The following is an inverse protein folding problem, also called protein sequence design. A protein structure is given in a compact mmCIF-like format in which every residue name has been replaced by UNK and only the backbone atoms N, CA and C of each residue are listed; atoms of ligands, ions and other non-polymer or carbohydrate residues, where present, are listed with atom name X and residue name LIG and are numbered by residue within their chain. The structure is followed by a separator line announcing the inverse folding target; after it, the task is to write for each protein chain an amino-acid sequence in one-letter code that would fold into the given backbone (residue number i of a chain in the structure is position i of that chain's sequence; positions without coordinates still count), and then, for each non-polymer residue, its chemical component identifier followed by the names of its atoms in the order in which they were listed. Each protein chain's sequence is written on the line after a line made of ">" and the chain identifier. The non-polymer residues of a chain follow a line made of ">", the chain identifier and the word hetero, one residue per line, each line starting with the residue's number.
data_IF_337298291701
#
_entry.id   IF_337298291701
#
_cell.length_a   1.000
_cell.length_b   1.000
_cell.length_c   1.000
_cell.angle_alpha   90.00
_cell.angle_beta   90.00
_cell.angle_gamma   90.00
#
_symmetry.space_group_name_H-M   'P 1'
#
loop_
_entity.id
_entity.type
_entity.pdbx_description
1 polymer ?
#
# COMPACT_ATOMS: atom_id res chain seq x y z
N UNK A 1 0.08 -0.84 15.98
CA UNK A 1 -0.71 -1.65 16.35
C UNK A 1 -1.19 -2.65 15.57
N UNK A 2 -1.49 -3.90 16.09
CA UNK A 2 -1.84 -5.09 15.21
C UNK A 2 -3.26 -4.98 14.74
N UNK A 3 -3.08 -5.04 13.37
CA UNK A 3 -5.03 -5.14 13.65
C UNK A 3 -5.39 -6.48 13.08
N UNK A 4 -6.71 -6.99 13.30
CA UNK A 4 -7.17 -8.39 12.53
C UNK A 4 -7.73 -8.38 11.40
N UNK A 5 -7.10 -8.92 10.06
CA UNK A 5 -7.39 -8.80 8.97
C UNK A 5 -8.16 -10.33 8.18
N UNK A 6 -9.16 -10.79 8.08
CA UNK A 6 -9.80 -11.86 7.66
C UNK A 6 -9.53 -11.47 5.67
N UNK A 7 -8.99 -12.52 5.57
CA UNK A 7 -8.60 -13.02 4.19
C UNK A 7 -9.52 -14.20 3.71
N UNK A 8 -10.53 -14.04 2.57
CA UNK A 8 -11.02 -14.80 1.94
C UNK A 8 -10.58 -15.19 0.65
N UNK A 9 -9.99 -16.39 0.54
CA UNK A 9 -8.97 -16.48 -0.81
C UNK A 9 -9.36 -18.27 -1.31
N UNK A 10 -9.93 -18.56 -2.02
CA UNK A 10 -9.59 -20.29 -2.41
C UNK A 10 -8.12 -20.93 -2.73
N UNK A 11 -7.60 -20.01 -3.29
CA UNK A 11 -6.26 -20.40 -3.68
C UNK A 11 -5.29 -20.35 -2.72
N UNK A 12 -4.67 -21.39 -2.02
CA UNK A 12 -3.71 -21.64 -0.73
C UNK A 12 -2.73 -20.85 -0.96
N UNK A 13 -2.25 -21.15 -2.40
CA UNK A 13 -1.00 -20.63 -2.09
C UNK A 13 -1.13 -19.24 -2.06
N UNK A 14 -2.16 -18.19 -2.93
CA UNK A 14 -2.44 -16.64 -2.60
C UNK A 14 -2.94 -16.56 -1.42
N UNK A 15 -3.83 -16.89 -0.68
CA UNK A 15 -3.81 -17.04 0.80
C UNK A 15 -2.65 -16.85 1.38
N UNK A 16 -2.26 -17.74 1.87
CA UNK A 16 -0.69 -17.70 2.43
C UNK A 16 0.42 -16.78 2.17
N UNK A 17 0.62 -16.58 0.90
CA UNK A 17 1.21 -15.24 0.38
C UNK A 17 1.09 -14.06 0.65
N UNK A 18 -0.73 -13.59 1.12
CA UNK A 18 -1.11 -12.25 1.71
C UNK A 18 -0.88 -12.93 3.06
N UNK A 19 -1.29 -13.58 3.73
CA UNK A 19 -1.52 -13.66 5.02
C UNK A 19 0.17 -13.53 5.28
N UNK A 20 1.63 -14.11 4.89
CA UNK A 20 2.86 -13.80 5.18
C UNK A 20 3.46 -12.37 5.05
N UNK A 21 2.89 -11.81 3.97
CA UNK A 21 2.93 -10.71 3.58
C UNK A 21 2.56 -9.46 5.16
N UNK A 22 1.65 -9.65 5.22
CA UNK A 22 0.26 -9.06 6.32
C UNK A 22 0.88 -9.25 7.82
N UNK A 23 1.26 -9.96 8.23
CA UNK A 23 1.77 -10.64 9.27
C UNK A 23 3.34 -10.09 9.44
N UNK A 24 3.95 -10.10 8.99
CA UNK A 24 5.17 -9.62 8.55
C UNK A 24 5.03 -8.00 9.00
N UNK A 25 3.71 -6.98 8.33
CA UNK A 25 3.74 -5.99 9.13
C UNK A 25 3.15 -5.47 9.99
N UNK A 26 3.24 -6.80 10.95
CA UNK A 26 2.40 -6.70 12.18
C UNK A 26 0.97 -7.11 12.48
N UNK A 27 0.26 -7.53 11.78
CA UNK A 27 -1.39 -7.85 11.76
C UNK A 27 -1.46 -9.01 11.72
N UNK A 28 -2.72 -9.22 12.44
CA UNK A 28 -3.10 -10.60 12.65
C UNK A 28 -4.12 -11.33 11.36
N UNK A 29 -3.63 -12.56 11.20
CA UNK A 29 -4.26 -12.43 9.58
C UNK A 29 -5.08 -14.19 9.75
N UNK A 30 -6.41 -13.99 9.36
CA UNK A 30 -7.35 -15.23 9.45
C UNK A 30 -7.51 -15.60 7.87
N UNK A 31 -7.38 -16.75 7.60
CA UNK A 31 -7.50 -17.11 6.33
C UNK A 31 -8.77 -18.00 5.84
N UNK A 32 -9.59 -17.78 5.01
CA UNK A 32 -10.72 -18.77 5.05
C UNK A 32 -10.77 -19.18 3.58
N UNK A 33 -11.58 -20.07 3.14
CA UNK A 33 -11.60 -20.29 1.53
C UNK A 33 -13.17 -20.33 0.42
N UNK A 34 -13.55 -19.97 1.56
CA UNK A 34 -15.05 -19.41 0.74
C UNK A 34 -16.03 -18.55 1.11
N UNK A 35 -16.98 -17.97 1.33
CA UNK A 35 -17.41 -17.18 1.26
C UNK A 35 -18.65 -17.33 2.19
N UNK A 36 -18.67 -18.23 2.33
CA UNK A 36 -20.09 -18.59 3.73
C UNK A 36 -19.19 -18.27 4.82
N UNK A 37 -17.84 -18.94 4.95
CA UNK A 37 -17.10 -18.96 5.99
C UNK A 37 -16.76 -17.82 6.13
N UNK A 38 -16.25 -16.86 4.83
CA UNK A 38 -15.82 -15.99 5.63
C UNK A 38 -16.95 -14.64 6.09
N UNK A 39 -18.07 -14.79 5.76
CA UNK A 39 -19.48 -14.12 6.21
C UNK A 39 -19.48 -14.64 7.98
N UNK A 40 -19.57 -15.64 8.36
CA UNK A 40 -19.16 -16.49 9.97
C UNK A 40 -18.15 -15.63 10.28
N UNK A 41 -16.94 -15.78 9.90
CA UNK A 41 -16.00 -15.66 10.46
C UNK A 41 -15.87 -14.17 10.89
N UNK A 42 -16.69 -12.81 9.91
CA UNK A 42 -16.81 -12.02 10.10
C UNK A 42 -17.48 -11.04 11.26
N UNK A 43 -18.52 -11.68 11.11
CA UNK A 43 -19.84 -11.50 12.47
C UNK A 43 -19.38 -11.61 13.57
N UNK A 44 -18.27 -13.02 13.74
CA UNK A 44 -18.25 -13.33 14.97
C UNK A 44 -17.20 -13.46 15.47
N UNK A 45 -15.70 -12.49 14.69
CA UNK A 45 -14.77 -12.07 14.83
C UNK A 45 -14.36 -10.51 14.86
N UNK A 46 -15.41 -9.41 14.00
CA UNK A 46 -15.51 -8.37 13.65
C UNK A 46 -14.28 -7.85 13.83
N UNK A 47 -13.30 -8.18 11.93
CA UNK A 47 -12.14 -8.22 11.92
C UNK A 47 -12.08 -6.26 11.74
N UNK A 48 -10.81 -5.73 11.49
CA UNK A 48 -10.95 -4.54 11.26
C UNK A 48 -10.66 -4.03 10.14
N UNK A 49 -10.09 -5.14 8.95
CA UNK A 49 -10.84 -5.01 7.77
C UNK A 49 -10.41 -6.74 6.97
N UNK A 50 -11.41 -6.54 5.85
CA UNK A 50 -11.35 -7.97 5.35
C UNK A 50 -11.29 -7.79 3.82
N UNK A 51 -10.23 -8.85 3.70
CA UNK A 51 -9.86 -8.69 1.54
C UNK A 51 -10.99 -10.17 0.97
N UNK A 52 -11.30 -9.89 -0.01
CA UNK A 52 -12.52 -10.99 -0.17
C UNK A 52 -11.88 -10.74 -1.99
N UNK A 53 -11.81 -12.24 -2.43
CA UNK A 53 -11.41 -12.73 -3.56
C UNK A 53 -12.66 -12.50 -4.08
N UNK A 54 -13.17 -12.02 -5.49
CA UNK A 54 -14.21 -12.03 -6.05
C UNK A 54 -15.02 -13.32 -6.20
N UNK A 55 -14.07 -14.16 -7.08
CA UNK A 55 -14.46 -15.53 -7.47
C UNK A 55 -14.08 -16.45 -6.75
N UNK A 56 -15.35 -16.36 -5.20
CA UNK A 56 -14.96 -18.08 -4.28
C UNK A 56 -16.17 -18.83 -4.65
N UNK A 57 -16.18 -20.09 -3.88
CA UNK A 57 -16.88 -21.00 -3.99
C UNK A 57 -17.96 -20.47 -3.04
N UNK A 58 -19.44 -21.58 -2.48
CA UNK A 58 -20.40 -21.37 -1.64
C UNK A 58 -21.31 -19.91 -2.22
N UNK A 59 -20.65 -18.65 -1.77
CA UNK A 59 -20.73 -17.88 -1.77
C UNK A 59 -19.81 -16.22 -2.39
N UNK A 60 -20.19 -16.00 -3.62
CA UNK A 60 -19.40 -14.69 -4.69
C UNK A 60 -19.16 -13.80 -3.69
N UNK A 61 -17.70 -13.20 -3.76
CA UNK A 61 -16.88 -12.21 -3.32
C UNK A 61 -17.98 -10.94 -3.15
N UNK A 62 -18.63 -10.91 -4.15
CA UNK A 62 -19.75 -9.37 -4.32
C UNK A 62 -20.58 -9.90 -3.73
N UNK A 63 -21.21 -11.08 -3.13
CA UNK A 63 -22.71 -11.01 -2.64
C UNK A 63 -22.06 -11.00 -1.12
N UNK A 64 -20.96 -11.72 -0.59
CA UNK A 64 -20.37 -11.03 0.35
C UNK A 64 -20.33 -9.56 1.19
N UNK A 65 -19.31 -9.08 -0.06
CA UNK A 65 -19.69 -7.55 0.24
C UNK A 65 -20.68 -6.99 0.66
N UNK A 66 -21.76 -7.07 -0.21
CA UNK A 66 -23.36 -6.92 0.03
C UNK A 66 -23.77 -6.89 1.17
N UNK A 67 -23.62 -7.99 1.74
CA UNK A 67 -24.42 -8.60 3.13
C UNK A 67 -23.41 -8.18 4.09
N UNK A 68 -22.46 -7.80 4.28
CA UNK A 68 -21.21 -7.24 5.09
C UNK A 68 -21.72 -5.76 5.20
N UNK A 69 -21.67 -4.92 3.98
CA UNK A 69 -22.45 -3.78 4.02
C UNK A 69 -23.51 -3.75 4.44
N UNK A 70 -24.59 -4.57 4.72
CA UNK A 70 -25.84 -4.15 5.13
C UNK A 70 -25.91 -4.45 6.90
N UNK A 71 -24.73 -5.04 7.40
CA UNK A 71 -24.20 -5.28 8.78
C UNK A 71 -23.44 -4.43 9.11
N UNK A 72 -22.05 -3.94 8.99
CA UNK A 72 -20.98 -3.40 9.20
C UNK A 72 -20.40 -2.49 7.87
N UNK A 73 -19.81 -1.45 8.77
CA UNK A 73 -18.53 -0.59 7.87
C UNK A 73 -17.05 -0.78 8.10
N UNK A 74 -16.90 -2.61 8.41
CA UNK A 74 -15.79 -2.83 8.06
C UNK A 74 -15.14 -2.63 7.04
N UNK A 75 -13.74 -2.09 6.74
CA UNK A 75 -13.24 -1.41 5.24
C UNK A 75 -13.20 -3.30 4.38
N UNK A 76 -13.56 -3.20 3.22
CA UNK A 76 -13.28 -3.97 2.34
C UNK A 76 -12.47 -4.01 1.44
N UNK A 77 -11.96 -4.53 1.19
CA UNK A 77 -10.67 -4.68 -0.04
C UNK A 77 -11.27 -5.98 -0.90
N UNK A 78 -11.98 -5.76 -2.36
CA UNK A 78 -12.30 -6.91 -3.45
C UNK A 78 -10.44 -7.43 -3.79
N UNK A 79 -10.44 -8.73 -4.86
CA UNK A 79 -9.71 -9.26 -5.19
C UNK A 79 -10.06 -8.98 -6.37
N UNK A 80 -9.73 -9.24 -7.59
CA UNK A 80 -10.91 -9.27 -8.90
C UNK A 80 -9.88 -9.24 -9.86
N UNK A 81 -10.18 -11.20 -10.85
CA UNK A 81 -9.68 -11.26 -12.07
C UNK A 81 -10.48 -10.52 -13.45
N UNK A 82 -11.34 -9.67 -12.43
CA UNK A 82 -12.13 -8.89 -13.64
C UNK A 82 -11.61 -7.74 -14.34
N UNK A 83 -11.37 -7.61 -15.54
CA UNK A 83 -11.14 -6.14 -15.99
C UNK A 83 -11.86 -5.11 -16.98
N UNK A 84 -12.90 -5.46 -17.06
CA UNK A 84 -14.31 -5.09 -17.42
C UNK A 84 -14.55 -3.84 -16.57
N UNK A 85 -15.16 -2.33 -17.48
CA UNK A 85 -14.93 -1.11 -16.51
C UNK A 85 -16.35 -1.55 -15.81
N UNK A 86 -17.38 -2.12 -16.35
CA UNK A 86 -18.82 -2.49 -16.11
C UNK A 86 -18.37 -3.63 -14.60
N UNK A 87 -17.53 -4.25 -14.54
CA UNK A 87 -17.12 -4.90 -13.21
C UNK A 87 -16.28 -4.44 -12.20
N UNK A 88 -15.95 -3.26 -12.79
CA UNK A 88 -14.98 -2.08 -12.02
C UNK A 88 -16.11 -1.15 -10.98
N UNK A 89 -17.29 -0.93 -12.12
CA UNK A 89 -18.54 -0.16 -11.10
C UNK A 89 -19.55 -1.17 -10.81
N UNK A 90 -19.42 -2.32 -10.95
CA UNK A 90 -20.26 -3.16 -9.81
C UNK A 90 -19.72 -3.15 -8.81
N UNK A 91 -18.27 -3.26 -8.26
CA UNK A 91 -17.23 -3.41 -7.35
C UNK A 91 -17.62 -2.22 -6.29
N UNK A 92 -17.72 -1.15 -6.75
CA UNK A 92 -18.13 0.44 -6.06
C UNK A 92 -19.49 1.05 -5.54
N UNK A 93 -19.99 -0.20 -6.31
CA UNK A 93 -21.96 0.21 -6.29
C UNK A 93 -22.32 -0.58 -5.25
N UNK A 94 -21.68 -2.07 -5.02
CA UNK A 94 -21.87 -3.01 -4.18
C UNK A 94 -20.50 -2.61 -2.66
N UNK A 95 -20.10 -1.43 -2.42
CA UNK A 95 -20.05 -1.10 -1.61
C UNK A 95 -18.79 -1.36 -1.09
N UNK A 96 -17.79 -1.50 -1.91
CA UNK A 96 -16.13 -1.94 -1.62
C UNK A 96 -15.63 -0.42 -1.51
N UNK A 97 -14.25 -0.59 -0.37
CA UNK A 97 -13.79 0.75 -0.01
C UNK A 97 -12.41 0.84 -1.37
N UNK A 98 -12.31 -0.14 -1.93
CA UNK A 98 -10.83 -0.42 -2.60
C UNK A 98 -10.98 -1.90 -3.42
N UNK A 99 -10.59 -1.97 -4.49
CA UNK A 99 -10.24 -2.72 -5.28
C UNK A 99 -9.23 -2.91 -5.85
N UNK A 100 -8.87 -4.25 -6.29
CA UNK A 100 -7.69 -4.72 -6.68
C UNK A 100 -7.23 -5.93 -7.77
N UNK A 101 -7.06 -5.90 -8.79
CA UNK A 101 -7.04 -6.14 -9.95
C UNK A 101 -5.79 -7.41 -9.94
N UNK A 102 -6.18 -9.10 -10.28
CA UNK A 102 -5.23 -10.01 -10.67
C UNK A 102 -4.83 -9.37 -12.08
N UNK A 103 -3.55 -9.80 -11.96
CA UNK A 103 -2.12 -10.28 -11.06
C UNK A 103 -1.72 -8.92 -10.25
N UNK A 104 -1.71 -8.98 -9.29
CA UNK A 104 -0.85 -7.96 -8.28
C UNK A 104 0.06 -8.20 -7.82
N UNK A 105 0.80 -7.45 -7.05
CA UNK A 105 1.84 -7.39 -6.03
C UNK A 105 1.47 -7.79 -4.99
N UNK A 106 2.16 -8.59 -3.82
CA UNK A 106 1.60 -8.59 -2.43
C UNK A 106 2.09 -7.33 -1.95
N UNK A 107 2.68 -6.32 -2.07
CA UNK A 107 2.81 -5.02 -1.64
C UNK A 107 2.10 -4.01 -1.93
N UNK A 108 1.50 -4.19 -3.33
CA UNK A 108 0.34 -3.79 -4.02
C UNK A 108 -0.92 -3.19 -2.64
N UNK A 109 -1.31 -4.97 -2.46
CA UNK A 109 -2.40 -4.89 -1.78
C UNK A 109 -1.88 -4.68 -0.16
N UNK A 110 -0.39 -4.93 0.30
CA UNK A 110 -0.14 -4.47 2.22
C UNK A 110 -0.71 -2.80 1.97
N UNK A 111 0.03 -1.95 0.74
CA UNK A 111 -0.17 -1.06 0.67
C UNK A 111 -1.69 -0.30 0.70
N UNK A 112 -2.56 -1.00 0.11
CA UNK A 112 -3.98 -0.44 -0.10
C UNK A 112 -4.72 -0.77 1.31
N UNK A 113 -4.40 -2.10 1.92
CA UNK A 113 -4.47 -2.73 3.17
C UNK A 113 -4.09 -1.32 4.54
N UNK A 114 -2.84 -1.21 4.34
CA UNK A 114 -3.02 -0.32 5.56
C UNK A 114 -3.25 1.33 4.89
N UNK A 115 -3.60 1.69 3.71
CA UNK A 115 -4.36 2.70 3.62
C UNK A 115 -5.97 2.54 4.47
N UNK A 116 -6.68 1.53 4.12
CA UNK A 116 -7.74 1.18 4.69
C UNK A 116 -8.39 1.09 6.16
N UNK A 117 -7.22 0.39 6.34
CA UNK A 117 -6.70 0.52 8.34
C UNK A 117 -6.81 1.87 8.65
N UNK A 118 -5.73 2.60 8.26
CA UNK A 118 -6.23 3.98 8.53
C UNK A 118 -6.90 4.87 8.15
N UNK A 119 -8.23 4.68 7.12
CA UNK A 119 -9.38 5.47 6.49
C UNK A 119 -10.19 5.43 7.68
N UNK A 120 -10.39 4.08 8.27
CA UNK A 120 -11.26 3.32 9.17
C UNK A 120 -10.80 4.12 10.74
N UNK A 121 -9.86 4.31 11.20
CA UNK A 121 -9.45 4.72 12.82
C UNK A 121 -9.33 3.23 13.40
N UNK A 122 -9.29 2.16 12.55
CA UNK A 122 -8.98 0.97 13.44
C UNK A 122 -7.64 0.95 13.48
N UNK A 123 -6.75 1.60 12.80
CA UNK A 123 -5.30 1.74 13.59
C UNK A 123 -5.15 3.40 14.12
N UNK A 124 -5.54 3.51 15.26
CA UNK A 124 -4.74 4.59 16.01
C UNK A 124 -3.18 3.99 16.14
N UNK A 125 -2.56 3.57 15.11
CA UNK A 125 -1.12 4.03 15.30
C UNK A 125 -0.89 5.48 14.91
N UNK A 126 0.29 5.96 16.05
CA UNK A 126 0.73 7.17 16.07
C UNK A 126 0.70 7.45 14.43
N UNK A 127 0.28 8.93 14.05
CA UNK A 127 0.91 9.90 12.90
C UNK A 127 1.89 9.34 12.81
N UNK A 128 1.96 8.81 11.06
CA UNK A 128 3.46 8.89 10.77
C UNK A 128 3.23 10.26 10.89
N UNK A 129 3.95 10.94 11.59
CA UNK A 129 4.05 12.47 11.36
C UNK A 129 4.38 12.62 9.61
N UNK A 130 4.14 13.75 9.88
CA UNK A 130 4.08 14.64 8.31
C UNK A 130 6.01 14.51 8.13
N UNK A 131 6.45 14.20 7.58
CA UNK A 131 8.07 13.81 7.78
C UNK A 131 8.26 14.88 6.96
N UNK A 132 9.31 15.91 7.80
CA UNK A 132 9.42 17.11 7.57
C UNK A 132 11.19 17.63 7.09
N UNK A 133 11.27 17.80 6.05
CA UNK A 133 12.46 18.02 6.11
C UNK A 133 13.17 19.67 4.85
N UNK A 134 13.50 20.34 6.00
CA UNK A 134 13.70 22.16 5.78
C UNK A 134 11.67 22.33 5.41
N UNK A 135 11.84 22.45 3.79
CA UNK A 135 10.17 22.74 3.57
C UNK A 135 9.62 21.52 2.70
N UNK A 136 10.36 20.87 2.50
CA UNK A 136 9.45 19.33 2.05
C UNK A 136 8.75 18.32 3.80
N UNK A 137 7.57 18.35 3.20
CA UNK A 137 6.32 17.72 3.91
C UNK A 137 6.06 16.33 2.89
N UNK A 138 5.98 15.32 3.85
CA UNK A 138 5.85 14.32 3.54
C UNK A 138 4.60 13.58 4.39
N UNK A 139 3.17 13.06 3.52
CA UNK A 139 2.21 12.51 4.11
C UNK A 139 2.17 11.13 3.89
N UNK A 140 2.50 10.15 4.51
CA UNK A 140 2.55 8.95 3.96
C UNK A 140 1.33 8.38 4.37
N UNK A 141 0.26 8.71 4.85
CA UNK A 141 -0.91 8.73 5.31
C UNK A 141 -1.99 9.09 3.83
N UNK A 142 -1.63 10.38 3.27
CA UNK A 142 -1.87 10.77 2.54
C UNK A 142 -1.42 10.23 1.25
N UNK A 143 -0.73 9.74 0.83
CA UNK A 143 0.61 9.58 -0.30
C UNK A 143 0.65 11.12 -0.46
N UNK A 144 0.72 12.26 0.14
CA UNK A 144 0.88 13.01 -0.51
C UNK A 144 2.07 14.43 0.17
N UNK A 145 2.64 15.56 -1.00
CA UNK A 145 4.00 16.11 -0.87
C UNK A 145 3.73 17.15 -0.93
N UNK A 146 4.69 17.60 -0.15
CA UNK A 146 4.69 19.44 -0.66
C UNK A 146 5.85 20.08 -0.22
N UNK A 147 6.45 21.01 -1.01
CA UNK A 147 7.49 21.78 -0.98
C UNK A 147 6.95 23.30 -0.46
N UNK A 148 7.31 23.69 0.64
CA UNK A 148 6.87 25.11 0.69
C UNK A 148 5.59 25.21 0.45
N UNK A 149 4.87 24.23 0.98
CA UNK A 149 3.26 24.11 0.98
C UNK A 149 2.57 23.76 0.43
N UNK A 150 3.37 24.20 -1.14
CA UNK A 150 2.79 24.16 -2.53
C UNK A 150 2.70 22.09 -2.62
N UNK A 151 1.84 21.41 -2.91
CA UNK A 151 1.15 20.46 -3.13
C UNK A 151 2.12 19.86 -4.67
N UNK A 152 3.20 18.55 -4.66
CA UNK A 152 3.66 18.13 -5.44
C UNK A 152 3.05 16.74 -6.31
N UNK A 153 2.56 16.26 -7.14
CA UNK A 153 2.65 15.41 -8.08
C UNK A 153 3.58 14.33 -8.34
N UNK A 154 3.54 13.25 -7.21
CA UNK A 154 4.57 12.00 -7.79
C UNK A 154 3.79 11.00 -8.00
N UNK A 155 4.52 10.21 -8.94
CA UNK A 155 4.22 8.88 -9.76
C UNK A 155 4.38 7.53 -8.24
N UNK A 156 3.90 6.60 -8.17
CA UNK A 156 4.17 5.74 -7.02
C UNK A 156 5.56 5.32 -7.09
N UNK A 157 6.31 5.04 -7.88
CA UNK A 157 7.79 4.72 -7.48
C UNK A 157 8.41 5.99 -7.39
N UNK A 158 8.42 7.23 -7.63
CA UNK A 158 8.65 8.25 -7.30
C UNK A 158 8.17 8.87 -5.82
N UNK A 159 7.13 8.58 -5.07
CA UNK A 159 7.00 8.59 -3.93
C UNK A 159 7.57 7.57 -3.31
N UNK A 160 7.28 6.09 -3.67
CA UNK A 160 7.99 5.00 -2.65
C UNK A 160 9.70 5.29 -2.12
N UNK A 161 10.36 5.45 -3.41
CA UNK A 161 11.90 6.41 -2.93
C UNK A 161 12.43 7.11 -2.18
N UNK A 162 11.02 8.15 -2.21
CA UNK A 162 11.07 9.09 -1.44
C UNK A 162 10.68 8.75 0.25
N UNK A 163 9.90 7.82 0.53
CA UNK A 163 9.32 7.18 1.43
C UNK A 163 10.37 6.65 2.07
N UNK A 164 10.71 5.48 1.25
CA UNK A 164 12.28 4.72 1.77
C UNK A 164 13.38 5.71 2.36
N UNK A 165 13.66 7.01 1.72
CA UNK A 165 14.92 7.43 1.87
C UNK A 165 14.37 8.82 3.52
N UNK A 166 12.83 9.09 3.75
CA UNK A 166 12.23 9.97 4.76
C UNK A 166 12.39 9.09 6.19
N UNK A 167 12.05 8.09 5.69
CA UNK A 167 11.94 6.54 6.88
C UNK A 167 13.06 6.55 7.77
N UNK A 168 14.65 7.11 7.22
CA UNK A 168 15.72 7.01 8.07
C UNK A 168 16.71 8.26 7.36
N UNK A 169 16.03 9.45 7.77
CA UNK A 169 16.35 10.62 6.96
C UNK A 169 17.77 11.01 8.10
N UNK A 170 18.66 11.12 6.23
CA UNK A 170 20.56 11.04 6.84
C UNK A 170 21.38 10.01 6.59
N UNK A 171 20.87 8.66 6.78
CA UNK A 171 20.72 7.54 6.47
C UNK A 171 20.67 6.94 4.60
N UNK A 172 22.24 6.56 4.45
CA UNK A 172 22.40 5.96 2.97
C UNK A 172 22.04 5.03 2.82
N UNK A 173 21.12 4.98 1.57
CA UNK A 173 20.79 3.49 1.15
C UNK A 173 21.03 3.28 -0.14
N UNK A 174 21.62 1.86 -0.51
CA UNK A 174 22.03 0.92 -1.95
C UNK A 174 21.07 1.43 -2.58
N UNK A 175 21.04 1.62 -4.09
CA UNK A 175 20.12 0.98 -4.99
C UNK A 175 19.45 -0.33 -4.87
N UNK A 176 19.69 -1.07 -4.66
CA UNK A 176 19.70 -2.51 -4.16
C UNK A 176 18.45 -2.20 -3.19
N UNK A 177 18.81 -1.55 -2.52
CA UNK A 177 18.05 -1.07 -0.82
C UNK A 177 16.83 -0.31 -1.65
N UNK A 178 16.82 0.50 -1.93
CA UNK A 178 15.98 1.49 -2.84
C UNK A 178 14.57 0.57 -3.56
N UNK A 179 15.83 -0.79 -4.35
CA UNK A 179 14.48 -1.40 -5.22
C UNK A 179 14.13 -2.22 -4.21
N UNK A 180 14.45 -3.32 -3.54
CA UNK A 180 13.96 -3.89 -1.91
C UNK A 180 12.91 -3.37 -1.56
N UNK A 181 12.82 -1.84 -1.55
CA UNK A 181 12.08 -1.23 -0.33
C UNK A 181 11.24 -0.63 -1.48
N UNK A 182 10.78 0.00 -1.68
CA UNK A 182 9.76 0.94 -2.86
C UNK A 182 9.68 0.51 -4.34
N UNK A 183 10.60 -0.60 -4.43
CA UNK A 183 10.12 -1.01 -5.97
C UNK A 183 8.83 -2.59 -5.87
N UNK A 184 9.64 -3.38 -5.10
CA UNK A 184 9.10 -4.75 -5.06
C UNK A 184 9.81 -5.97 -5.08
N UNK A 185 9.50 -7.06 -5.40
CA UNK A 185 10.21 -8.04 -6.24
C UNK A 185 10.04 -8.23 -7.40
N UNK A 186 10.30 -6.65 -8.34
CA UNK A 186 10.25 -6.25 -9.67
C UNK A 186 11.56 -7.33 -10.03
N UNK A 187 11.95 -8.11 -9.87
CA UNK A 187 12.89 -9.21 -10.58
C UNK A 187 13.72 -8.81 -11.84
N UNK A 188 12.64 -7.55 -12.38
CA UNK A 188 13.40 -6.89 -13.85
C UNK A 188 13.67 -5.74 -14.04
N UNK A 189 13.39 -4.73 -12.47
CA UNK A 189 14.31 -3.27 -12.34
C UNK A 189 15.82 -3.51 -12.01
N UNK A 190 16.03 -3.07 -12.94
CA UNK A 190 17.43 -2.76 -12.98
C UNK A 190 18.23 -1.69 -12.38
N UNK A 191 19.30 -1.38 -11.51
CA UNK A 191 19.47 -0.40 -10.35
C UNK A 191 19.43 0.75 -11.45
N UNK A 192 20.06 1.02 -12.70
CA UNK A 192 19.80 2.87 -13.30
C UNK A 192 18.76 3.35 -13.61
N UNK A 193 17.64 2.14 -12.99
CA UNK A 193 15.95 2.26 -12.98
C UNK A 193 15.76 3.64 -12.07
N UNK A 194 16.44 3.59 -10.78
CA UNK A 194 16.47 3.81 -9.70
C UNK A 194 17.15 5.17 -9.78
N UNK A 195 17.96 5.48 -10.53
CA UNK A 195 18.86 6.90 -11.12
C UNK A 195 17.91 7.73 -11.54
N UNK A 196 16.91 7.26 -12.65
CA UNK A 196 16.52 7.72 -13.57
C UNK A 196 14.73 7.99 -12.24
N UNK A 197 14.41 7.75 -11.31
CA UNK A 197 13.29 8.01 -11.15
C UNK A 197 13.65 8.78 -10.30
N UNK A 198 15.05 8.77 -9.50
CA UNK A 198 15.57 10.06 -8.65
C UNK A 198 15.71 11.40 -9.28
N UNK A 199 15.93 11.65 -10.25
CA UNK A 199 16.19 11.98 -11.53
C UNK A 199 15.17 12.89 -11.88
N UNK A 200 13.94 12.65 -11.79
CA UNK A 200 12.38 12.49 -12.00
C UNK A 200 12.03 13.45 -10.73
N UNK A 201 12.14 12.92 -9.78
CA UNK A 201 11.60 13.07 -8.36
C UNK A 201 12.40 14.25 -8.07
N UNK A 202 14.02 14.66 -8.25
CA UNK A 202 14.48 15.81 -7.91
C UNK A 202 13.93 17.14 -8.73
N UNK A 203 13.60 16.84 -10.25
CA UNK A 203 13.08 17.59 -11.12
C UNK A 203 12.03 18.26 -10.39
N UNK A 204 10.95 17.70 -9.41
CA UNK A 204 9.67 17.93 -9.24
C UNK A 204 9.32 18.71 -7.89
N UNK A 205 10.98 18.21 -6.47
CA UNK A 205 10.74 18.24 -5.47
C UNK A 205 11.75 19.92 -4.90
N UNK A 206 12.94 19.51 -5.83
CA UNK A 206 14.12 20.42 -5.77
C UNK A 206 14.04 21.98 -6.41
N UNK A 207 14.68 22.48 -6.32
CA UNK A 207 14.52 24.01 -6.70
C UNK A 207 15.82 24.24 -7.80
N UNK A 208 16.51 23.23 -8.09
CA UNK A 208 17.76 22.89 -8.89
C UNK A 208 18.34 21.39 -8.76
N UNK A 209 17.59 20.98 -9.36
CA UNK A 209 17.67 19.46 -9.69
C UNK A 209 19.44 18.50 -9.87
N UNK A 210 20.06 19.56 -10.16
CA UNK A 210 21.83 19.07 -10.17
C UNK A 210 22.17 19.33 -9.18
N UNK A 211 21.66 20.32 -8.26
CA UNK A 211 22.22 20.60 -7.05
C UNK A 211 21.23 20.44 -5.78
N UNK A 212 21.01 19.35 -5.72
CA UNK A 212 19.61 18.44 -4.85
C UNK A 212 19.76 19.08 -3.34
N UNK A 213 19.12 19.70 -2.78
CA UNK A 213 19.04 19.99 -1.35
C UNK A 213 18.31 18.70 -0.58
N UNK A 214 17.42 18.06 -0.87
CA UNK A 214 16.79 16.94 -0.34
C UNK A 214 17.45 15.72 -0.60
N UNK A 215 17.05 15.53 -1.57
CA UNK A 215 17.48 13.90 -2.24
C UNK A 215 19.04 14.05 -2.90
N UNK A 216 19.99 13.40 -1.58
CA UNK A 216 21.55 13.58 -1.99
C UNK A 216 22.27 12.74 -2.43
N UNK A 217 22.85 12.35 -3.31
CA UNK A 217 23.56 11.79 -3.79
C UNK A 217 24.44 11.26 -2.97
N UNK A 218 25.17 9.88 -2.38
CA UNK A 218 26.41 9.37 -1.57
C UNK A 218 27.26 8.69 -2.78
N UNK A 219 28.50 9.41 -3.03
CA UNK A 219 28.90 8.81 -4.60
C UNK A 219 29.34 7.34 -3.95
N UNK A 220 29.08 6.66 -4.78
CA UNK A 220 29.86 4.66 -4.33
C UNK A 220 28.65 4.12 -3.80
N UNK A 221 27.36 4.45 -3.13
CA UNK A 221 27.13 3.46 -2.38
C UNK A 221 24.73 3.84 -2.99
N UNK A 222 24.73 5.41 -3.23
CA UNK A 222 23.47 5.38 -3.57
C UNK A 222 23.07 6.78 -2.91
N UNK A 223 22.05 6.80 -2.47
CA UNK A 223 20.95 7.99 -1.79
C UNK A 223 20.49 8.08 -0.72
N UNK A 224 20.74 8.94 -0.18
CA UNK A 224 20.13 9.40 1.19
C UNK A 224 19.46 10.94 0.89
N UNK A 225 17.96 11.10 1.96
CA UNK A 225 17.00 12.44 2.38
C UNK A 225 18.57 12.76 3.21
N UNK A 226 18.32 14.29 2.72
CA UNK A 226 19.19 14.90 4.03
C UNK A 226 18.94 15.22 5.65
N UNK A 227 19.59 14.89 5.98
CA UNK A 227 19.05 15.13 7.79
C UNK A 227 18.21 16.12 8.12
N UNK A 228 18.12 16.40 9.25
CA UNK A 228 17.13 17.36 9.92
C UNK A 228 18.33 18.16 10.12
#
# INVERSE_FOLDING_TARGET
>A
MSARILVAEDDPKQANLIRVYLEREGHSVLVVGDGRTALEQARTRRPDLVVLDVMMPQVDGLDVCRILRGESEVPILLLTARTTEDDMLLGLDVGADDYITKPYSPRELAARVRALLRRAGAVTAGTQDILKVGDLEIDPGRFEVRVGGRPIVLTAKEFGILEVLAGEPGRAFTRAQIIDRAFGFDHYVLERTVDAHVMNLRRKIEEDAAEPRYVQTVYGRGYRLAGS
#
